data_IF_100943041338
#
_entry.id   IF_100943041338
#
_cell.length_a   1.000
_cell.length_b   1.000
_cell.length_c   1.000
_cell.angle_alpha   90.00
_cell.angle_beta   90.00
_cell.angle_gamma   90.00
#
_symmetry.space_group_name_H-M   'P 1'
#
loop_
_entity.id
_entity.type
_entity.pdbx_description
1 polymer ?
#
# COMPACT_ATOMS: atom_id res chain seq x y z
N UNK A 1 0.25 -33.04 -25.43
CA UNK A 1 0.29 -32.18 -24.25
C UNK A 1 -0.39 -31.12 -24.73
N UNK A 2 -1.54 -30.67 -24.18
CA UNK A 2 -2.00 -29.62 -24.36
C UNK A 2 -1.23 -28.09 -24.05
N UNK A 3 -0.76 -26.85 -24.45
CA UNK A 3 -0.35 -25.86 -24.22
C UNK A 3 -1.64 -25.29 -23.04
N UNK A 4 -1.16 -24.90 -21.92
CA UNK A 4 -1.40 -24.39 -21.06
C UNK A 4 -2.00 -22.79 -21.52
N UNK A 5 -3.32 -22.53 -21.39
CA UNK A 5 -3.81 -21.36 -21.47
C UNK A 5 -3.50 -20.40 -20.97
N UNK A 6 -2.51 -19.40 -20.95
CA UNK A 6 -1.91 -18.05 -20.44
C UNK A 6 -3.22 -17.55 -20.07
N UNK A 7 -3.79 -17.32 -19.05
CA UNK A 7 -4.48 -15.80 -18.63
C UNK A 7 -4.21 -14.63 -18.99
N UNK A 8 -4.28 -14.28 -20.15
CA UNK A 8 -3.89 -12.99 -20.52
C UNK A 8 -5.17 -12.10 -19.55
N UNK A 9 -5.24 -11.37 -19.12
CA UNK A 9 -6.20 -10.42 -18.01
C UNK A 9 -6.58 -9.71 -19.74
N UNK A 10 -7.46 -9.39 -20.25
CA UNK A 10 -8.14 -8.54 -21.26
C UNK A 10 -7.71 -7.04 -20.71
N UNK A 11 -6.73 -6.02 -21.25
CA UNK A 11 -6.97 -4.79 -21.28
C UNK A 11 -8.34 -3.43 -20.72
N UNK A 12 -9.10 -4.69 -21.53
CA UNK A 12 -10.12 -3.82 -20.99
C UNK A 12 -11.10 -3.82 -19.51
N UNK A 13 -10.63 -4.59 -19.02
CA UNK A 13 -10.76 -5.13 -17.44
C UNK A 13 -9.60 -4.67 -16.73
N UNK A 14 -8.50 -4.06 -17.01
CA UNK A 14 -7.61 -3.92 -16.64
C UNK A 14 -7.88 -2.58 -15.10
N UNK A 15 -8.47 -3.62 -13.83
CA UNK A 15 -7.61 -2.33 -12.59
C UNK A 15 -6.79 -2.17 -12.70
N UNK A 16 -6.98 -0.51 -12.13
CA UNK A 16 -5.78 0.88 -11.58
C UNK A 16 -5.85 0.24 -10.41
N UNK A 17 -4.20 0.32 -10.33
CA UNK A 17 -3.89 0.31 -8.92
C UNK A 17 -3.70 1.40 -7.86
N UNK A 18 -4.62 1.71 -7.31
CA UNK A 18 -4.58 2.69 -6.20
C UNK A 18 -3.99 3.10 -5.45
N UNK A 19 -3.69 2.31 -4.53
CA UNK A 19 -3.29 2.04 -3.70
C UNK A 19 -2.01 0.75 -2.74
N UNK A 20 -1.11 0.58 -2.40
CA UNK A 20 -0.23 -0.31 -1.77
C UNK A 20 -0.54 -0.26 -0.31
N UNK A 21 -0.64 -1.36 0.57
CA UNK A 21 -1.08 -1.61 1.70
C UNK A 21 0.75 -2.02 2.76
N UNK A 22 1.25 -2.07 3.41
CA UNK A 22 1.77 -2.18 4.32
C UNK A 22 1.47 -2.20 5.89
N UNK A 23 1.31 -3.77 6.31
CA UNK A 23 1.22 -3.97 7.50
C UNK A 23 2.13 -4.05 8.55
N UNK A 24 2.19 -3.53 9.95
CA UNK A 24 2.67 -3.64 10.52
C UNK A 24 2.76 -3.75 11.69
N UNK A 25 4.02 -4.65 12.96
CA UNK A 25 2.83 -4.39 14.00
C UNK A 25 2.95 -3.00 15.09
N UNK A 26 3.48 -1.95 14.55
CA UNK A 26 4.00 -0.62 15.39
C UNK A 26 3.66 0.49 14.20
N UNK A 27 3.20 1.15 14.36
CA UNK A 27 2.88 2.13 12.98
C UNK A 27 4.05 3.24 13.00
N UNK A 28 5.31 3.85 14.14
CA UNK A 28 5.73 4.44 14.25
C UNK A 28 7.13 3.79 13.70
N UNK A 29 7.18 2.30 14.38
CA UNK A 29 8.55 2.02 13.93
C UNK A 29 8.57 1.25 12.36
N UNK A 30 7.45 1.48 11.55
CA UNK A 30 7.03 1.41 10.27
C UNK A 30 7.81 2.28 9.73
N UNK A 31 6.98 3.61 9.92
CA UNK A 31 7.16 5.19 9.60
C UNK A 31 8.83 5.37 9.37
N UNK A 32 9.46 5.28 10.60
CA UNK A 32 10.44 5.56 10.45
C UNK A 32 11.40 4.50 9.68
N UNK A 33 11.05 2.77 9.78
CA UNK A 33 11.96 2.04 8.64
C UNK A 33 11.78 2.61 7.04
N UNK A 34 10.28 3.48 6.95
CA UNK A 34 9.68 3.81 6.03
C UNK A 34 11.11 4.64 4.79
N UNK A 35 11.36 5.95 6.27
CA UNK A 35 11.79 7.03 6.48
C UNK A 35 13.07 7.04 5.87
N UNK A 36 13.67 6.08 6.70
CA UNK A 36 15.10 5.08 6.66
C UNK A 36 15.15 4.44 5.42
N UNK A 37 14.39 3.82 4.43
CA UNK A 37 15.34 3.51 3.25
C UNK A 37 15.04 4.10 2.24
N UNK A 38 13.99 5.29 2.44
CA UNK A 38 13.30 5.66 0.88
C UNK A 38 13.41 7.12 1.32
N UNK A 39 14.09 8.05 2.26
CA UNK A 39 13.59 9.45 2.71
C UNK A 39 12.51 9.98 2.55
N UNK A 40 11.52 8.89 2.69
CA UNK A 40 10.21 9.83 2.51
C UNK A 40 9.78 9.31 3.82
N UNK A 41 8.64 10.35 4.98
CA UNK A 41 8.25 10.06 6.07
C UNK A 41 6.76 10.28 5.45
N UNK A 42 6.12 9.07 5.90
CA UNK A 42 4.58 9.23 5.89
C UNK A 42 4.09 10.21 6.77
N UNK A 43 2.94 10.37 6.64
CA UNK A 43 2.07 11.53 7.42
C UNK A 43 1.06 10.66 7.75
N UNK A 44 0.76 11.09 9.62
CA UNK A 44 -0.44 10.31 10.04
C UNK A 44 -1.86 10.93 8.79
N UNK A 45 -2.18 9.77 8.89
CA UNK A 45 -3.44 9.15 8.37
C UNK A 45 -4.82 9.45 9.15
N UNK A 46 -5.62 8.41 9.35
CA UNK A 46 -6.79 7.92 10.34
C UNK A 46 -6.76 7.04 10.87
N UNK A 47 -7.75 7.18 12.33
CA UNK A 47 -8.25 5.93 12.94
C UNK A 47 -8.94 5.10 12.35
N UNK A 48 -9.52 3.72 12.57
CA UNK A 48 -10.18 2.77 12.49
C UNK A 48 -10.51 2.09 14.34
N UNK A 49 -11.64 2.52 14.69
CA UNK A 49 -11.58 2.47 16.17
C UNK A 49 -12.05 0.80 16.31
N UNK A 50 -13.11 0.93 15.30
CA UNK A 50 -13.91 -0.63 14.81
C UNK A 50 -13.15 -2.00 14.74
N UNK A 51 -11.52 -1.48 13.93
CA UNK A 51 -10.99 -2.58 13.67
C UNK A 51 -9.99 -2.56 14.60
N UNK A 52 -9.20 -1.43 15.45
CA UNK A 52 -8.29 -1.55 16.50
C UNK A 52 -7.12 -1.23 15.39
N UNK A 53 -7.06 -0.66 14.14
CA UNK A 53 -6.33 -0.18 13.47
C UNK A 53 -6.22 1.26 12.82
N UNK A 54 -5.30 1.79 12.87
CA UNK A 54 -4.38 3.15 12.50
C UNK A 54 -3.46 3.46 11.24
N UNK A 55 -3.11 4.30 10.40
CA UNK A 55 -2.47 4.31 9.43
C UNK A 55 -2.06 5.82 9.47
N UNK A 56 -0.88 5.36 8.30
CA UNK A 56 -0.01 6.66 7.41
C UNK A 56 0.29 6.88 5.91
N UNK A 57 0.30 7.47 5.37
CA UNK A 57 0.14 7.77 4.34
C UNK A 57 1.45 8.73 3.45
N UNK A 58 1.90 7.75 2.80
CA UNK A 58 3.32 8.50 1.99
C UNK A 58 2.88 8.41 0.27
N UNK A 59 2.97 9.38 -0.67
CA UNK A 59 2.70 9.63 -1.89
C UNK A 59 3.88 8.64 -2.64
N UNK A 60 3.15 8.27 -3.20
CA UNK A 60 3.90 7.15 -4.49
C UNK A 60 3.91 8.16 -5.82
N UNK A 61 3.01 9.49 -5.95
CA UNK A 61 2.62 10.51 -7.97
C UNK A 61 1.80 9.41 -7.83
N UNK A 62 1.32 10.28 -9.32
CA UNK A 62 0.19 9.81 -9.97
C UNK A 62 -0.95 9.38 -9.14
N UNK A 63 -1.58 9.94 -8.11
CA UNK A 63 -2.73 9.83 -7.57
C UNK A 63 -2.42 8.60 -6.46
N UNK A 64 -1.75 8.07 -6.42
CA UNK A 64 -1.58 7.12 -5.53
C UNK A 64 -0.47 7.38 -4.49
N UNK A 65 -0.58 6.19 -3.58
CA UNK A 65 0.15 6.38 -1.86
C UNK A 65 0.06 4.87 -1.32
N UNK A 66 1.09 4.86 -0.95
CA UNK A 66 1.48 3.79 0.44
C UNK A 66 1.14 4.09 1.82
N UNK A 67 -0.20 3.12 1.79
CA UNK A 67 -0.53 2.95 3.50
C UNK A 67 0.00 2.40 4.02
N UNK A 68 0.45 2.83 5.69
CA UNK A 68 1.50 2.43 6.88
C UNK A 68 0.02 1.42 7.85
N UNK A 69 0.10 0.67 8.10
CA UNK A 69 -1.00 0.47 9.11
C UNK A 69 -0.84 -0.39 9.84
N UNK A 70 -1.40 -0.29 11.21
CA UNK A 70 -0.47 -1.06 12.50
C UNK A 70 -2.01 -0.76 13.35
#
# INVERSE_FOLDING_TARGET
MPAGSSLHIDRALAATCDHLLWGAADLEVAIAALAERTEVRATAGGQHPDLGTHNAIAALGRGRFLEVIA
#
